data_IF_853101517257
#
_entry.id   IF_853101517257
#
_cell.length_a   1.000
_cell.length_b   1.000
_cell.length_c   1.000
_cell.angle_alpha   90.00
_cell.angle_beta   90.00
_cell.angle_gamma   90.00
#
_symmetry.space_group_name_H-M   'P 1'
#
loop_
_entity.id
_entity.type
_entity.pdbx_description
1 polymer ?
#
# COMPACT_ATOMS: atom_id res chain seq x y z
N UNK A 1 31.09 -3.87 28.22
CA UNK A 1 30.23 -4.29 28.30
C UNK A 1 29.71 -3.22 27.49
N UNK A 2 28.91 -4.18 26.72
CA UNK A 2 28.14 -3.63 25.54
C UNK A 2 26.71 -3.36 25.89
N UNK A 3 26.13 -2.29 26.23
CA UNK A 3 24.90 -1.96 26.27
C UNK A 3 24.18 -2.05 24.77
N UNK A 4 23.91 -2.99 24.82
CA UNK A 4 22.50 -3.52 23.94
C UNK A 4 21.20 -2.41 24.27
N UNK A 5 20.91 -1.36 23.27
CA UNK A 5 20.29 -0.32 23.24
C UNK A 5 19.06 -0.94 22.61
N UNK A 6 18.18 -1.65 23.48
CA UNK A 6 16.63 -2.09 24.12
C UNK A 6 15.64 -0.93 23.38
N UNK A 7 15.37 -0.68 22.33
CA UNK A 7 14.39 -0.02 21.50
C UNK A 7 13.35 -1.02 22.25
N UNK A 8 12.80 0.04 23.18
CA UNK A 8 11.49 -0.15 24.11
C UNK A 8 10.65 -0.09 22.74
N UNK A 9 9.52 -1.11 22.35
CA UNK A 9 8.85 -1.09 21.42
C UNK A 9 7.53 -0.35 22.33
N UNK A 10 7.30 0.63 21.92
CA UNK A 10 5.96 0.98 22.26
C UNK A 10 4.55 0.58 21.39
N UNK A 11 3.69 -0.06 22.28
CA UNK A 11 2.60 -0.62 21.68
C UNK A 11 1.52 0.90 21.20
N UNK A 12 1.45 0.88 19.91
CA UNK A 12 1.07 2.46 19.71
C UNK A 12 -0.79 2.42 19.65
N UNK A 13 -1.01 1.12 20.04
CA UNK A 13 -2.46 1.10 20.43
C UNK A 13 -2.77 1.03 21.65
N UNK A 14 -1.74 0.98 22.58
CA UNK A 14 -2.23 1.73 24.03
C UNK A 14 -2.04 3.20 24.04
N UNK A 15 -1.21 3.47 23.03
CA UNK A 15 -0.81 5.11 23.49
C UNK A 15 -2.38 5.78 22.54
N UNK A 16 -2.91 5.24 21.48
CA UNK A 16 -4.12 6.06 20.89
C UNK A 16 -5.46 5.70 21.74
N UNK A 17 -5.63 4.28 22.04
CA UNK A 17 -6.66 4.14 22.87
C UNK A 17 -7.19 4.80 24.63
N UNK A 18 -5.79 5.01 25.22
CA UNK A 18 -6.43 5.25 26.29
C UNK A 18 -6.67 6.81 26.92
N UNK A 19 -6.24 7.45 25.91
CA UNK A 19 -6.41 8.71 25.81
C UNK A 19 -5.44 9.13 27.06
N UNK A 20 -5.10 8.63 27.69
CA UNK A 20 -4.10 9.20 29.06
C UNK A 20 -2.84 8.78 28.32
N UNK A 21 -2.21 9.00 27.08
CA UNK A 21 -0.53 8.80 27.21
C UNK A 21 0.67 9.40 27.66
N UNK A 22 1.69 8.82 28.01
CA UNK A 22 2.50 9.92 28.21
C UNK A 22 2.96 10.61 27.26
N UNK A 23 2.89 10.90 26.11
CA UNK A 23 2.67 11.81 25.20
C UNK A 23 1.87 12.72 25.33
N UNK A 24 0.63 12.92 26.28
CA UNK A 24 -0.46 13.92 26.33
C UNK A 24 0.06 15.00 27.86
N UNK A 25 1.16 13.72 28.39
CA UNK A 25 1.36 14.63 29.40
C UNK A 25 2.97 16.22 28.86
N UNK A 26 2.95 15.24 27.93
CA UNK A 26 4.59 16.40 27.20
C UNK A 26 4.39 17.35 26.29
N UNK A 27 2.87 17.48 25.89
CA UNK A 27 2.73 18.00 24.89
C UNK A 27 1.23 18.25 24.98
N UNK A 28 1.15 19.66 25.26
CA UNK A 28 -0.53 20.43 24.79
C UNK A 28 -0.78 20.02 23.62
N UNK A 29 -1.77 19.00 23.93
CA UNK A 29 -2.51 18.81 22.65
C UNK A 29 -3.99 19.84 21.88
N UNK A 30 -4.30 20.21 20.57
CA UNK A 30 -5.71 20.48 20.51
C UNK A 30 -6.55 19.07 20.36
N UNK A 31 -7.84 19.45 20.40
CA UNK A 31 -8.76 18.58 20.15
C UNK A 31 -8.70 18.09 19.10
N UNK A 32 -8.03 18.46 17.96
CA UNK A 32 -7.88 18.66 16.65
C UNK A 32 -6.69 17.41 16.28
N UNK A 33 -5.97 17.76 17.34
CA UNK A 33 -4.52 17.11 17.23
C UNK A 33 -4.83 15.64 17.49
N UNK A 34 -5.55 15.54 18.49
CA UNK A 34 -5.79 13.92 19.21
C UNK A 34 -7.00 13.30 17.85
N UNK A 35 -7.45 13.91 16.91
CA UNK A 35 -8.14 13.16 16.06
C UNK A 35 -7.35 12.96 14.91
N UNK A 36 -6.46 13.27 14.79
CA UNK A 36 -5.21 12.99 13.50
C UNK A 36 -4.12 12.76 13.89
N UNK A 37 -3.64 11.89 14.87
CA UNK A 37 -2.77 11.53 15.53
C UNK A 37 -1.21 11.49 15.40
N UNK A 38 -1.39 11.88 13.99
CA UNK A 38 -0.08 12.10 13.23
C UNK A 38 1.03 13.65 13.11
N UNK A 39 -0.27 14.78 13.41
CA UNK A 39 0.13 16.09 13.35
C UNK A 39 1.32 16.02 14.97
N UNK A 40 0.88 15.12 15.86
CA UNK A 40 1.43 14.86 16.51
C UNK A 40 3.09 14.93 16.62
N UNK A 41 3.55 13.98 15.93
CA UNK A 41 4.95 13.46 15.61
C UNK A 41 5.32 14.54 14.45
N UNK A 42 4.64 15.26 13.19
CA UNK A 42 5.81 16.45 12.77
C UNK A 42 5.58 17.92 13.50
N UNK A 43 5.33 18.02 14.52
CA UNK A 43 5.25 19.26 15.38
C UNK A 43 6.45 19.57 16.27
N UNK A 44 7.28 18.23 16.84
CA UNK A 44 8.40 17.89 17.77
C UNK A 44 9.59 18.37 17.00
N UNK A 45 10.07 18.49 17.89
CA UNK A 45 12.05 19.39 17.59
C UNK A 45 12.39 17.40 17.60
N UNK A 46 11.87 16.90 17.85
CA UNK A 46 12.26 15.07 18.22
C UNK A 46 12.28 14.85 16.73
N UNK A 47 11.09 15.12 15.88
CA UNK A 47 11.41 14.42 14.37
C UNK A 47 12.28 14.90 13.74
N UNK A 48 12.77 16.40 14.12
CA UNK A 48 13.92 17.08 13.54
C UNK A 48 15.19 16.41 13.37
N UNK A 49 15.82 16.11 14.83
CA UNK A 49 16.62 15.28 15.42
C UNK A 49 16.63 14.12 14.56
N UNK A 50 15.37 13.67 14.43
CA UNK A 50 15.46 11.64 14.05
C UNK A 50 16.11 12.14 12.31
N UNK A 51 15.64 13.17 11.39
CA UNK A 51 15.67 13.35 10.09
C UNK A 51 16.82 14.13 10.19
N UNK A 52 17.82 14.48 10.86
CA UNK A 52 19.06 14.94 10.58
C UNK A 52 19.78 13.77 11.02
N UNK A 53 19.39 12.79 12.16
CA UNK A 53 20.29 11.83 12.27
C UNK A 53 20.62 10.58 11.21
N UNK A 54 19.05 10.53 10.70
CA UNK A 54 18.87 9.46 9.62
C UNK A 54 19.38 10.12 8.26
N UNK A 55 19.73 11.23 7.82
CA UNK A 55 18.99 11.74 6.62
C UNK A 55 20.65 12.48 6.55
N UNK A 56 21.12 13.12 7.29
CA UNK A 56 22.46 14.22 7.44
C UNK A 56 23.47 13.45 7.66
N UNK A 57 23.79 12.69 6.72
CA UNK A 57 25.29 11.72 6.79
C UNK A 57 26.07 12.74 6.22
N UNK A 58 26.46 13.67 7.37
CA UNK A 58 28.42 14.21 7.62
C UNK A 58 29.21 13.50 7.05
N UNK A 59 29.58 13.54 6.12
CA UNK A 59 30.67 12.76 5.66
C UNK A 59 31.42 13.90 4.87
N UNK A 60 32.04 14.97 5.78
CA UNK A 60 32.78 15.52 4.68
C UNK A 60 33.80 14.97 3.41
N UNK A 61 33.68 15.42 2.50
CA UNK A 61 34.52 15.64 1.13
C UNK A 61 35.34 16.30 1.45
N UNK A 62 37.24 16.08 1.29
CA UNK A 62 38.08 17.05 1.55
C UNK A 62 37.96 18.04 -0.27
N UNK A 63 37.58 17.44 -0.21
CA UNK A 63 37.58 18.00 -2.42
C UNK A 63 37.02 19.81 -2.31
N UNK A 64 37.63 20.65 -2.97
CA UNK A 64 37.61 21.56 -2.61
C UNK A 64 37.86 22.34 -4.31
N UNK A 65 36.26 22.35 -4.67
CA UNK A 65 36.07 22.87 -6.13
C UNK A 65 36.33 24.16 -6.40
N UNK A 66 36.49 24.54 -7.28
CA UNK A 66 37.47 25.78 -7.78
C UNK A 66 35.95 26.84 -8.53
N UNK A 67 35.20 26.44 -9.18
CA UNK A 67 34.03 26.74 -9.27
C UNK A 67 33.39 27.95 -8.71
N UNK A 68 33.58 29.58 -8.46
CA UNK A 68 32.40 30.03 -8.11
C UNK A 68 30.99 31.02 -8.28
N UNK A 69 30.74 31.19 -9.72
CA UNK A 69 29.87 31.37 -10.80
C UNK A 69 29.21 30.84 -10.59
N UNK A 70 28.06 29.69 -9.81
CA UNK A 70 27.04 28.69 -10.33
C UNK A 70 25.74 29.43 -9.32
N UNK A 71 24.32 30.00 -9.63
CA UNK A 71 23.46 30.04 -9.29
C UNK A 71 22.66 28.66 -8.51
N UNK A 72 22.57 29.34 -6.97
CA UNK A 72 22.00 28.12 -5.97
C UNK A 72 20.44 27.66 -6.87
N UNK A 73 19.89 26.28 -6.77
CA UNK A 73 19.16 26.12 -7.34
C UNK A 73 18.97 25.51 -8.85
N UNK A 74 19.73 26.39 -9.46
CA UNK A 74 19.94 25.95 -11.13
C UNK A 74 20.10 24.43 -11.59
N UNK A 75 19.21 23.92 -11.93
CA UNK A 75 19.24 22.76 -12.82
C UNK A 75 19.60 22.93 -14.06
N UNK A 76 20.87 22.00 -14.51
CA UNK A 76 21.72 21.62 -15.50
C UNK A 76 21.75 20.58 -16.28
N UNK A 77 21.91 20.09 -17.01
CA UNK A 77 21.17 19.03 -18.30
C UNK A 77 23.15 18.33 -17.92
N UNK A 78 23.77 17.78 -17.88
CA UNK A 78 25.32 17.50 -17.86
C UNK A 78 25.37 15.97 -18.22
N UNK A 79 26.94 15.82 -18.58
CA UNK A 79 27.65 14.32 -18.81
C UNK A 79 28.77 14.20 -18.04
N UNK A 80 28.57 12.78 -17.85
CA UNK A 80 29.66 12.51 -16.99
C UNK A 80 30.97 12.53 -17.64
N UNK A 81 32.30 13.20 -17.44
CA UNK A 81 33.45 13.44 -18.38
C UNK A 81 34.90 12.33 -17.41
N UNK A 82 34.79 12.70 -15.72
CA UNK A 82 35.34 11.92 -15.07
C UNK A 82 34.41 11.21 -14.30
N UNK A 83 35.26 10.07 -13.35
CA UNK A 83 34.83 9.41 -11.78
C UNK A 83 36.57 9.13 -11.35
N UNK A 84 35.90 10.11 -10.47
CA UNK A 84 37.42 9.96 -9.39
C UNK A 84 36.55 9.20 -8.24
N UNK A 85 37.48 7.98 -8.14
CA UNK A 85 36.57 6.87 -6.75
C UNK A 85 38.05 6.80 -5.70
N UNK A 86 38.97 7.83 -5.66
CA UNK A 86 39.53 8.57 -4.59
C UNK A 86 38.81 9.69 -3.87
N UNK A 87 38.50 10.60 -4.41
CA UNK A 87 37.64 11.55 -3.92
C UNK A 87 36.51 11.21 -3.83
N UNK A 88 35.87 10.75 -4.14
CA UNK A 88 34.08 10.00 -4.48
C UNK A 88 33.52 11.44 -4.82
N UNK A 89 34.13 11.73 -6.17
CA UNK A 89 33.17 12.95 -7.12
C UNK A 89 33.66 12.10 -8.85
N UNK A 90 32.10 12.45 -9.15
CA UNK A 90 32.09 12.57 -10.36
C UNK A 90 32.05 13.92 -10.91
N UNK A 91 33.04 14.44 -12.31
CA UNK A 91 33.03 15.32 -12.93
C UNK A 91 32.27 15.12 -13.66
N UNK A 92 31.88 16.64 -13.92
CA UNK A 92 29.97 16.75 -15.29
C UNK A 92 30.22 17.52 -15.57
N UNK A 93 30.16 18.00 -16.81
CA UNK A 93 30.12 19.10 -18.38
C UNK A 93 28.83 19.36 -17.85
N UNK A 94 28.48 20.67 -17.70
CA UNK A 94 27.13 21.40 -17.96
C UNK A 94 26.81 21.37 -19.91
N UNK A 95 25.93 20.90 -20.48
CA UNK A 95 25.51 20.93 -22.15
C UNK A 95 25.57 22.64 -22.36
N UNK A 96 24.78 23.81 -22.01
CA UNK A 96 24.47 24.70 -21.76
C UNK A 96 25.75 26.10 -22.06
N UNK A 97 26.58 25.72 -20.99
CA UNK A 97 27.29 26.76 -20.35
C UNK A 97 29.09 26.42 -20.18
N UNK A 98 29.08 24.68 -20.71
CA UNK A 98 30.12 24.15 -20.58
C UNK A 98 31.09 24.08 -19.67
N UNK A 99 30.38 24.25 -18.14
CA UNK A 99 31.24 24.53 -17.43
C UNK A 99 31.21 23.13 -16.62
N UNK A 100 32.21 23.25 -15.82
CA UNK A 100 32.47 21.73 -15.02
C UNK A 100 31.89 22.07 -13.89
N UNK A 101 31.03 20.68 -13.07
CA UNK A 101 30.72 20.34 -11.97
C UNK A 101 30.90 19.53 -11.33
N UNK A 102 31.30 18.94 -9.78
CA UNK A 102 31.48 18.03 -9.48
C UNK A 102 30.33 17.20 -8.60
N UNK A 103 29.85 16.17 -8.64
CA UNK A 103 29.12 15.32 -8.24
C UNK A 103 29.23 14.43 -7.06
N UNK A 104 29.33 14.62 -6.01
CA UNK A 104 29.46 13.83 -4.81
C UNK A 104 29.03 12.09 -5.15
N UNK A 105 29.66 11.00 -5.01
CA UNK A 105 28.53 10.05 -5.11
C UNK A 105 27.53 9.98 -4.56
N UNK A 106 27.75 10.26 -2.94
CA UNK A 106 26.44 10.79 -2.39
C UNK A 106 25.35 11.01 -2.63
N UNK A 107 25.91 11.75 -3.40
CA UNK A 107 24.28 12.71 -4.17
C UNK A 107 24.10 12.31 -5.65
N UNK A 108 24.72 11.14 -5.97
CA UNK A 108 24.53 10.53 -7.16
C UNK A 108 23.49 8.89 -6.68
N UNK A 109 22.29 8.48 -7.75
CA UNK A 109 21.58 7.74 -7.12
C UNK A 109 21.76 6.31 -7.54
N UNK A 110 22.84 6.28 -9.12
CA UNK A 110 23.22 4.81 -8.73
C UNK A 110 24.54 4.89 -8.79
N UNK A 111 24.65 3.46 -8.95
CA UNK A 111 26.63 3.25 -8.66
C UNK A 111 27.11 4.03 -9.66
N UNK A 112 28.34 4.82 -9.24
CA UNK A 112 29.19 5.39 -10.44
C UNK A 112 29.59 4.65 -10.98
N UNK A 113 30.00 3.43 -11.07
CA UNK A 113 31.09 2.51 -11.49
C UNK A 113 30.00 1.74 -13.07
N UNK A 114 28.54 2.57 -12.77
CA UNK A 114 27.50 1.60 -13.72
C UNK A 114 27.52 3.06 -14.93
N UNK A 115 28.27 4.31 -15.03
CA UNK A 115 28.01 4.89 -16.14
C UNK A 115 30.15 4.83 -16.73
N UNK A 116 30.62 4.17 -15.72
CA UNK A 116 32.08 3.66 -16.32
C UNK A 116 31.36 2.80 -17.97
N UNK A 117 30.75 1.99 -17.35
CA UNK A 117 30.44 0.62 -18.54
C UNK A 117 29.00 1.24 -19.30
N UNK A 118 28.26 2.09 -18.85
CA UNK A 118 27.00 2.31 -20.21
C UNK A 118 27.66 4.01 -20.76
N UNK A 119 28.88 3.63 -21.90
CA UNK A 119 28.94 4.43 -22.95
C UNK A 119 29.07 6.08 -22.42
N UNK A 120 30.04 6.40 -21.91
CA UNK A 120 30.49 8.51 -21.75
C UNK A 120 29.62 9.11 -22.18
N UNK A 121 28.50 8.69 -23.02
CA UNK A 121 27.03 10.38 -23.42
C UNK A 121 25.93 10.35 -22.94
N UNK A 122 25.94 8.97 -21.46
CA UNK A 122 24.61 9.64 -20.81
C UNK A 122 24.67 10.95 -20.20
N UNK A 123 23.55 11.81 -20.33
CA UNK A 123 23.12 12.73 -20.52
C UNK A 123 22.35 12.69 -19.17
N UNK A 124 22.32 13.50 -17.80
CA UNK A 124 21.38 13.27 -16.89
C UNK A 124 21.30 15.18 -15.75
N UNK A 125 20.44 15.25 -15.08
CA UNK A 125 19.59 16.07 -14.81
C UNK A 125 20.83 16.58 -13.57
N UNK A 126 21.22 17.84 -12.72
CA UNK A 126 21.57 18.11 -11.61
C UNK A 126 21.44 19.37 -10.90
N UNK A 127 20.97 19.57 -9.95
CA UNK A 127 20.36 20.82 -9.15
C UNK A 127 21.70 21.26 -8.68
N UNK A 128 22.26 22.23 -8.66
CA UNK A 128 23.62 23.48 -7.97
C UNK A 128 22.66 23.55 -6.84
N UNK A 129 23.82 23.17 -5.25
CA UNK A 129 23.69 23.15 -4.22
C UNK A 129 24.71 23.79 -3.67
N UNK A 130 24.85 24.21 -2.43
CA UNK A 130 25.74 24.60 -1.73
C UNK A 130 26.28 23.87 -0.51
N UNK A 131 27.76 23.32 -0.19
CA UNK A 131 27.68 22.79 0.76
C UNK A 131 27.88 23.68 2.32
N UNK A 132 28.32 23.03 3.39
CA UNK A 132 28.38 23.85 4.69
C UNK A 132 29.98 24.59 4.11
N UNK A 133 30.55 23.93 3.59
CA UNK A 133 32.15 24.83 3.40
C UNK A 133 32.18 26.03 2.37
N UNK A 134 30.81 25.62 1.68
CA UNK A 134 30.57 26.93 0.47
C UNK A 134 30.47 27.32 -0.85
N UNK A 135 30.98 25.80 -0.85
CA UNK A 135 31.61 25.39 -2.48
C UNK A 135 30.21 24.83 -3.13
N UNK A 136 30.18 25.08 -4.26
CA UNK A 136 29.23 24.48 -5.07
C UNK A 136 29.38 23.44 -6.01
N UNK A 137 28.14 22.11 -5.84
CA UNK A 137 28.14 21.11 -5.87
C UNK A 137 27.18 21.04 -6.79
N UNK A 138 26.80 19.94 -7.85
CA UNK A 138 25.99 19.20 -8.42
C UNK A 138 24.89 18.22 -7.46
N UNK A 139 23.95 18.05 -7.73
CA UNK A 139 23.24 17.13 -7.12
C UNK A 139 21.83 16.40 -7.77
N UNK A 140 21.99 14.79 -8.70
CA UNK A 140 21.33 14.35 -9.01
C UNK A 140 20.17 13.87 -8.53
N UNK A 141 20.25 13.38 -7.21
CA UNK A 141 19.33 13.22 -6.20
C UNK A 141 18.41 14.18 -6.19
N UNK A 142 19.22 15.52 -5.59
CA UNK A 142 18.05 16.30 -4.93
C UNK A 142 17.65 16.54 -6.45
N UNK A 143 18.06 16.99 -7.93
CA UNK A 143 16.95 17.21 -9.07
C UNK A 143 16.24 15.81 -8.95
N UNK A 144 16.53 14.61 -9.14
CA UNK A 144 15.39 13.70 -8.77
C UNK A 144 14.71 13.85 -7.99
N UNK A 145 14.59 14.24 -6.92
CA UNK A 145 13.64 14.68 -5.65
C UNK A 145 12.80 15.32 -5.73
N UNK A 146 13.25 16.61 -6.60
CA UNK A 146 12.22 18.06 -6.97
C UNK A 146 11.28 17.12 -7.75
N UNK A 147 11.10 16.74 -8.54
CA UNK A 147 10.90 15.45 -10.28
C UNK A 147 9.56 14.55 -9.14
N UNK A 148 9.89 14.11 -8.55
CA UNK A 148 9.53 12.80 -7.27
C UNK A 148 8.43 13.20 -6.39
N UNK A 149 8.69 14.42 -6.14
CA UNK A 149 7.89 15.20 -5.17
C UNK A 149 6.85 15.97 -5.96
N UNK A 150 6.76 16.59 -7.14
CA UNK A 150 5.93 17.14 -8.01
C UNK A 150 4.67 15.73 -8.76
N UNK A 151 5.23 14.35 -8.60
CA UNK A 151 4.77 13.53 -8.30
C UNK A 151 3.73 13.06 -7.25
N UNK A 152 4.48 13.16 -6.12
CA UNK A 152 3.64 12.84 -4.85
C UNK A 152 2.75 13.83 -4.85
N UNK A 153 2.88 15.22 -4.93
CA UNK A 153 1.55 16.38 -4.82
C UNK A 153 0.63 16.13 -6.36
N UNK A 154 0.64 15.30 -7.29
CA UNK A 154 -0.17 15.02 -7.77
C UNK A 154 -0.91 13.64 -7.47
N UNK A 155 -0.47 12.68 -6.67
CA UNK A 155 -0.59 11.63 -6.21
C UNK A 155 -1.50 12.16 -4.85
N UNK A 156 -1.57 13.04 -4.20
CA UNK A 156 -2.55 13.69 -2.95
C UNK A 156 -3.50 13.75 -3.56
N UNK A 157 -3.09 15.02 -4.62
CA UNK A 157 -4.66 15.55 -5.37
C UNK A 157 -5.69 14.55 -6.10
N UNK A 158 -5.18 13.53 -7.10
CA UNK A 158 -5.58 12.17 -7.40
C UNK A 158 -6.00 10.91 -6.63
N UNK A 159 -6.07 11.12 -5.45
CA UNK A 159 -5.80 9.73 -4.37
C UNK A 159 -5.43 8.67 -5.08
N UNK A 160 -4.29 8.71 -5.85
CA UNK A 160 -3.17 7.27 -6.39
C UNK A 160 -2.10 7.04 -5.43
N UNK A 161 -2.39 5.69 -5.73
CA UNK A 161 -1.09 5.02 -4.50
C UNK A 161 -0.14 4.91 -5.47
N UNK A 162 0.97 4.10 -4.55
CA UNK A 162 2.07 4.37 -5.27
C UNK A 162 3.36 3.32 -4.13
N UNK A 163 3.88 2.92 -4.56
CA UNK A 163 5.15 2.02 -3.12
C UNK A 163 6.25 2.75 -2.74
N UNK A 164 6.51 2.53 -1.44
CA UNK A 164 7.16 2.93 -0.48
C UNK A 164 8.19 2.22 0.08
N UNK A 165 9.81 2.47 -0.28
CA UNK A 165 10.37 1.28 1.09
C UNK A 165 11.05 1.91 1.98
N UNK A 166 10.43 0.89 3.01
CA UNK A 166 10.30 1.06 4.64
C UNK A 166 11.79 0.81 5.08
N UNK A 167 12.80 2.14 5.86
CA UNK A 167 13.89 2.19 6.25
C UNK A 167 14.01 2.24 7.48
N UNK A 168 13.38 2.83 8.12
CA UNK A 168 13.56 3.11 9.88
C UNK A 168 12.15 3.19 10.29
N UNK A 169 12.44 2.04 11.25
CA UNK A 169 11.23 2.25 12.54
C UNK A 169 11.67 3.53 13.26
N UNK A 170 11.09 4.57 13.57
CA UNK A 170 11.41 5.44 14.60
C UNK A 170 9.68 5.56 15.58
N UNK A 171 10.24 6.90 16.54
CA UNK A 171 8.91 6.63 17.57
C UNK A 171 7.75 7.49 16.58
N UNK A 172 6.14 6.66 16.87
CA UNK A 172 5.36 6.67 16.17
C UNK A 172 4.97 6.21 14.98
N UNK A 173 5.60 6.12 14.30
CA UNK A 173 5.62 4.79 13.14
C UNK A 173 7.35 4.49 12.16
N UNK A 174 7.10 4.74 11.18
CA UNK A 174 8.59 4.28 9.63
C UNK A 174 8.70 5.28 9.27
N UNK A 175 9.78 5.63 9.03
CA UNK A 175 10.41 6.53 7.85
C UNK A 175 10.34 5.48 6.48
N UNK A 176 9.95 6.00 5.39
CA UNK A 176 10.08 5.30 4.04
C UNK A 176 10.38 6.31 3.22
N UNK A 177 11.06 5.67 2.11
CA UNK A 177 11.56 6.53 0.93
C UNK A 177 11.08 6.45 -0.09
N UNK A 178 10.14 7.12 -1.09
CA UNK A 178 9.69 6.92 -2.43
C UNK A 178 10.52 7.79 -3.42
N UNK A 179 10.60 6.21 -4.72
CA UNK A 179 12.00 5.99 -5.37
C UNK A 179 13.03 6.00 -4.71
N UNK A 180 13.84 5.72 -3.67
CA UNK A 180 15.07 6.18 -3.00
C UNK A 180 15.43 7.44 -2.21
N UNK A 181 14.67 8.62 -2.52
CA UNK A 181 14.85 9.82 -2.28
C UNK A 181 13.72 10.78 -1.58
N UNK A 182 12.58 10.96 -2.42
CA UNK A 182 11.71 11.48 -1.21
C UNK A 182 11.23 10.75 -0.16
N UNK A 183 11.06 11.58 1.17
CA UNK A 183 10.74 11.19 2.19
C UNK A 183 9.55 10.90 2.78
N UNK A 184 8.47 10.08 3.13
CA UNK A 184 7.77 9.79 3.93
C UNK A 184 7.71 9.24 5.18
N UNK A 185 6.59 9.41 6.04
CA UNK A 185 6.29 9.74 7.33
C UNK A 185 4.85 8.44 7.25
N UNK A 186 5.32 7.58 7.99
CA UNK A 186 4.38 5.93 7.56
C UNK A 186 3.81 6.40 9.66
N UNK A 187 2.66 6.59 9.92
CA UNK A 187 2.61 6.00 11.36
C UNK A 187 2.14 4.87 11.26
N UNK A 188 2.69 4.48 12.81
CA UNK A 188 2.19 2.80 13.11
C UNK A 188 0.38 2.96 13.21
N UNK A 189 -0.46 3.73 13.14
CA UNK A 189 -1.58 3.33 12.83
C UNK A 189 -2.10 3.53 11.56
N UNK A 190 -1.03 3.16 10.81
CA UNK A 190 -1.38 3.49 9.11
C UNK A 190 -0.92 2.78 8.62
N UNK A 191 0.03 1.86 9.44
CA UNK A 191 1.01 1.01 8.37
C UNK A 191 0.63 -0.36 8.41
N UNK A 192 -0.78 -1.08 8.75
CA UNK A 192 -1.02 -1.80 8.32
C UNK A 192 -2.56 -2.01 8.78
N UNK A 193 -3.53 -2.57 7.84
CA UNK A 193 -5.09 -2.56 8.07
C UNK A 193 -5.69 -3.20 9.65
N UNK A 194 -4.76 -4.36 10.25
CA UNK A 194 -4.88 -5.17 11.15
C UNK A 194 -3.91 -4.33 12.18
N UNK A 195 -3.84 -5.35 13.53
CA UNK A 195 -2.94 -5.46 14.39
C UNK A 195 -1.83 -5.68 14.25
N UNK A 196 -0.40 -4.50 14.09
CA UNK A 196 1.02 -5.11 13.71
C UNK A 196 1.43 -5.90 15.18
N UNK A 197 2.18 -7.08 14.77
CA UNK A 197 2.51 -7.49 15.62
C UNK A 197 4.05 -7.51 16.03
N UNK A 198 4.80 -7.16 14.73
CA UNK A 198 5.79 -7.43 15.26
C UNK A 198 6.46 -6.18 13.86
N UNK A 199 6.50 -5.20 14.55
CA UNK A 199 6.75 -3.50 13.74
C UNK A 199 8.07 -3.86 12.65
N UNK A 200 9.55 -4.72 13.05
CA UNK A 200 10.29 -5.25 12.13
C UNK A 200 9.74 -5.82 11.03
N UNK A 201 8.72 -6.44 11.01
CA UNK A 201 7.82 -7.27 9.51
C UNK A 201 8.33 -6.00 8.78
N UNK A 202 7.91 -4.85 9.26
CA UNK A 202 7.89 -3.75 7.25
C UNK A 202 9.31 -3.11 7.00
N UNK A 203 9.96 -3.30 7.89
CA UNK A 203 11.69 -2.82 7.81
C UNK A 203 12.45 -3.64 6.77
N UNK A 204 12.71 -2.86 5.61
CA UNK A 204 13.42 -3.00 4.28
C UNK A 204 12.62 -3.54 3.01
N UNK A 205 10.52 -3.42 3.59
CA UNK A 205 9.94 -4.22 2.78
C UNK A 205 9.43 -2.83 1.63
N UNK A 206 9.11 -3.17 0.23
CA UNK A 206 8.37 -2.24 -0.31
C UNK A 206 6.75 -2.33 -0.18
N UNK A 207 6.40 -1.08 -0.18
CA UNK A 207 4.76 -1.48 0.60
C UNK A 207 4.01 -0.53 -0.10
N UNK A 208 2.70 -0.48 -0.71
CA UNK A 208 1.83 0.14 -1.59
C UNK A 208 1.36 1.37 -0.57
N UNK A 209 1.24 2.72 -0.60
CA UNK A 209 0.93 3.73 0.39
C UNK A 209 -0.15 4.46 -0.70
N UNK A 210 -1.06 5.20 0.31
CA UNK A 210 -1.39 6.56 -0.17
C UNK A 210 -0.84 7.40 0.46
N UNK A 211 -0.93 9.18 -0.04
CA UNK A 211 -0.66 10.20 0.76
C UNK A 211 -2.21 10.17 1.70
N UNK A 212 -1.85 10.55 2.97
CA UNK A 212 -3.03 10.89 3.90
C UNK A 212 -2.86 12.16 3.66
N UNK A 213 -1.58 12.90 4.29
CA UNK A 213 -1.43 13.92 4.41
C UNK A 213 -0.50 14.68 4.11
N UNK A 214 0.52 16.10 3.82
CA UNK A 214 1.23 16.57 3.54
C UNK A 214 1.70 17.92 4.62
N UNK A 215 2.56 17.63 5.24
CA UNK A 215 3.27 18.31 6.35
C UNK A 215 4.62 19.35 6.45
N UNK A 216 3.77 20.66 5.87
CA UNK A 216 4.60 22.09 4.91
C UNK A 216 5.54 22.43 6.25
N UNK A 217 5.33 21.81 7.47
CA UNK A 217 6.53 22.44 8.54
C UNK A 217 7.79 21.83 8.38
N UNK A 218 7.69 20.63 8.37
CA UNK A 218 8.64 19.11 8.16
C UNK A 218 8.75 18.91 6.80
N UNK A 219 8.31 19.27 5.60
CA UNK A 219 8.68 19.04 4.35
C UNK A 219 8.40 17.49 4.17
N UNK A 220 7.28 16.85 4.91
CA UNK A 220 7.42 15.77 4.85
C UNK A 220 5.54 15.14 4.18
N UNK A 221 5.56 13.90 3.87
CA UNK A 221 4.71 13.19 3.12
C UNK A 221 4.18 12.50 3.94
N UNK A 222 3.00 12.67 4.73
CA UNK A 222 2.10 11.35 5.50
C UNK A 222 1.55 10.60 4.68
N UNK A 223 2.02 9.13 5.09
CA UNK A 223 1.68 8.05 4.11
C UNK A 223 0.73 7.10 4.90
N UNK A 224 -0.17 6.58 3.85
CA UNK A 224 -0.90 5.18 4.52
C UNK A 224 -1.14 4.00 3.79
N UNK A 225 -1.23 2.96 4.35
CA UNK A 225 -0.95 1.62 3.77
C UNK A 225 -2.60 1.44 4.15
N UNK A 226 -3.28 1.28 5.16
CA UNK A 226 -4.23 1.39 5.73
C UNK A 226 -5.23 2.05 4.63
N UNK A 227 -4.85 3.31 4.65
CA UNK A 227 -6.22 3.68 3.11
C UNK A 227 -6.18 3.47 2.13
N UNK A 228 -4.39 2.68 1.34
CA UNK A 228 -4.99 1.90 0.24
C UNK A 228 -5.43 0.64 0.31
N UNK A 229 -5.48 -0.42 1.39
CA UNK A 229 -6.41 -1.74 1.80
C UNK A 229 -7.63 -0.95 1.49
N UNK A 230 -8.00 0.36 2.42
CA UNK A 230 -9.49 0.33 2.14
C UNK A 230 -9.76 0.04 0.52
N UNK A 231 -9.24 1.22 0.03
CA UNK A 231 -9.84 1.51 -1.49
C UNK A 231 -10.04 0.32 -2.51
N UNK A 232 -8.61 -0.56 -1.94
CA UNK A 232 -8.48 -1.69 -2.76
C UNK A 232 -9.29 -2.82 -2.62
N UNK A 233 -9.46 -3.01 -0.97
CA UNK A 233 -10.53 -4.02 -0.42
C UNK A 233 -11.43 -4.40 -1.40
N UNK A 234 -12.34 -3.80 -1.47
CA UNK A 234 -13.92 -4.37 -2.34
C UNK A 234 -13.00 -4.89 -3.50
N UNK A 235 -12.35 -4.74 -4.44
CA UNK A 235 -11.56 -5.74 -5.71
C UNK A 235 -11.18 -6.70 -4.79
N UNK A 236 -10.21 -6.62 -4.23
CA UNK A 236 -9.57 -7.72 -3.29
C UNK A 236 -9.75 -9.04 -2.42
N UNK A 237 -11.01 -8.75 -2.36
CA UNK A 237 -11.83 -9.76 -1.92
C UNK A 237 -12.89 -10.97 -2.59
N UNK A 238 -12.44 -10.28 -4.28
CA UNK A 238 -12.87 -11.24 -5.41
C UNK A 238 -11.85 -11.74 -5.40
N UNK A 239 -10.78 -11.79 -5.07
CA UNK A 239 -9.61 -13.10 -4.88
C UNK A 239 -10.09 -14.09 -3.93
N UNK A 240 -11.04 -13.67 -2.61
CA UNK A 240 -11.08 -14.72 -1.62
C UNK A 240 -12.21 -15.94 -2.72
N UNK A 241 -11.99 -17.39 -2.56
CA UNK A 241 -12.83 -18.55 -2.34
C UNK A 241 -13.77 -18.78 -1.47
N UNK A 242 -15.28 -18.73 -1.83
CA UNK A 242 -16.14 -19.26 -0.77
C UNK A 242 -16.15 -20.81 -0.49
N UNK A 243 -15.91 -21.50 0.15
CA UNK A 243 -16.19 -22.82 0.64
C UNK A 243 -14.41 -23.39 1.05
N UNK A 244 -12.91 -22.23 0.73
CA UNK A 244 -11.96 -22.50 1.08
C UNK A 244 -11.68 -22.55 2.33
N UNK A 245 -10.37 -23.28 2.82
CA UNK A 245 -9.89 -23.56 4.26
C UNK A 245 -9.08 -22.25 4.57
N UNK A 246 -9.18 -21.64 5.40
CA UNK A 246 -8.14 -20.34 5.74
C UNK A 246 -7.69 -20.48 7.28
N UNK A 247 -6.64 -20.31 7.31
CA UNK A 247 -6.11 -19.62 8.71
C UNK A 247 -5.46 -18.21 9.39
N UNK A 248 -6.49 -17.96 10.24
CA UNK A 248 -6.57 -16.91 10.54
C UNK A 248 -6.05 -16.08 12.17
N UNK A 249 -6.01 -15.08 12.51
CA UNK A 249 -5.13 -15.23 13.87
C UNK A 249 -6.75 -14.10 14.91
N UNK A 250 -7.04 -14.32 15.52
CA UNK A 250 -8.16 -13.63 16.64
C UNK A 250 -8.10 -11.92 17.00
N UNK A 251 -8.39 -11.11 16.55
CA UNK A 251 -8.33 -9.88 16.91
C UNK A 251 -8.21 -9.21 18.24
N UNK A 252 -9.37 -10.43 19.27
CA UNK A 252 -9.71 -9.81 20.57
C UNK A 252 -10.16 -11.09 21.12
N UNK A 253 -10.54 -10.61 22.34
CA UNK A 253 -11.18 -11.68 23.23
C UNK A 253 -12.36 -11.96 22.44
N UNK A 254 -12.65 -13.10 22.28
CA UNK A 254 -14.24 -13.53 21.80
C UNK A 254 -15.21 -12.38 22.24
N UNK A 255 -16.42 -12.20 21.91
CA UNK A 255 -17.65 -11.73 22.02
C UNK A 255 -18.74 -12.17 22.35
N UNK A 256 -19.88 -11.54 22.80
CA UNK A 256 -20.95 -12.43 23.40
C UNK A 256 -21.56 -12.97 21.98
N UNK A 257 -21.46 -12.15 20.65
CA UNK A 257 -21.98 -12.68 19.35
C UNK A 257 -21.02 -13.68 18.43
N UNK A 258 -19.86 -13.35 18.75
CA UNK A 258 -19.03 -14.42 18.10
C UNK A 258 -17.25 -13.68 17.80
N UNK A 259 -16.02 -14.04 17.20
CA UNK A 259 -14.71 -13.73 17.21
C UNK A 259 -14.50 -12.96 15.94
N UNK A 260 -14.02 -12.31 15.76
CA UNK A 260 -13.67 -11.23 14.62
C UNK A 260 -12.06 -12.03 14.50
N UNK A 261 -11.86 -12.47 13.11
CA UNK A 261 -10.50 -13.07 12.54
C UNK A 261 -9.76 -12.32 11.58
N UNK A 262 -8.74 -11.94 11.91
CA UNK A 262 -7.52 -11.41 10.89
C UNK A 262 -6.91 -12.77 9.94
N UNK A 263 -7.03 -12.16 8.68
CA UNK A 263 -6.28 -13.02 7.28
C UNK A 263 -5.79 -12.42 6.30
N UNK A 264 -4.79 -12.83 5.97
CA UNK A 264 -4.13 -12.68 4.50
C UNK A 264 -3.39 -10.92 4.69
N UNK A 265 -3.62 -10.57 6.20
CA UNK A 265 -2.47 -9.16 6.46
C UNK A 265 -3.73 -8.34 6.39
N UNK A 266 -4.88 -8.76 5.65
CA UNK A 266 -5.65 -7.12 5.55
C UNK A 266 -7.28 -7.46 5.95
N UNK A 267 -7.35 -8.85 5.70
CA UNK A 267 -9.13 -9.04 5.91
C UNK A 267 -9.33 -9.46 7.21
N UNK A 268 -10.45 -8.77 7.68
CA UNK A 268 -11.30 -9.50 8.70
C UNK A 268 -12.84 -9.95 8.46
N UNK A 269 -12.90 -11.32 8.69
CA UNK A 269 -14.02 -11.47 8.80
C UNK A 269 -14.98 -12.38 10.19
N UNK A 270 -16.28 -12.61 10.07
CA UNK A 270 -16.68 -12.69 11.90
C UNK A 270 -17.44 -14.06 11.56
N UNK A 271 -16.80 -14.62 12.48
CA UNK A 271 -17.20 -16.61 12.95
C UNK A 271 -18.27 -15.85 13.89
N UNK A 272 -19.46 -15.89 13.62
CA UNK A 272 -20.61 -15.62 14.47
C UNK A 272 -21.06 -16.69 15.23
N UNK A 273 -21.75 -16.97 16.28
CA UNK A 273 -21.74 -17.58 17.49
C UNK A 273 -22.38 -18.90 17.28
N UNK A 274 -24.05 -18.55 16.03
CA UNK A 274 -24.48 -19.42 15.33
C UNK A 274 -23.70 -20.50 14.29
N UNK A 275 -22.67 -20.56 14.24
CA UNK A 275 -22.16 -21.48 13.71
C UNK A 275 -20.61 -22.27 14.29
N UNK A 276 -21.25 -22.36 15.70
CA UNK A 276 -20.60 -23.06 16.93
C UNK A 276 -21.84 -23.66 17.47
N UNK A 277 -21.53 -25.18 17.82
CA UNK A 277 -22.65 -26.15 18.45
C UNK A 277 -22.48 -25.57 19.80
N UNK A 278 -21.81 -24.87 20.46
CA UNK A 278 -21.21 -24.75 22.08
C UNK A 278 -20.39 -23.17 21.90
N UNK A 279 -20.68 -22.54 21.52
CA UNK A 279 -19.98 -20.98 21.27
C UNK A 279 -19.47 -20.86 22.56
N UNK A 280 -20.09 -20.95 24.09
CA UNK A 280 -19.92 -20.64 25.85
C UNK A 280 -18.68 -21.73 25.65
N UNK A 281 -18.47 -22.49 25.31
CA UNK A 281 -17.09 -23.12 25.79
C UNK A 281 -16.23 -22.81 24.76
N UNK A 282 -16.29 -22.97 23.51
CA UNK A 282 -15.21 -22.76 22.42
C UNK A 282 -14.37 -21.15 22.47
N UNK A 283 -15.40 -20.09 23.49
CA UNK A 283 -15.05 -19.24 23.69
C UNK A 283 -14.26 -18.58 24.59
N UNK A 284 -14.38 -19.78 25.60
CA UNK A 284 -13.37 -19.83 26.79
C UNK A 284 -11.98 -20.33 26.58
N UNK A 285 -12.22 -21.23 25.13
CA UNK A 285 -10.50 -21.87 25.14
C UNK A 285 -9.68 -20.87 24.07
N UNK A 286 -10.18 -20.16 23.71
CA UNK A 286 -9.55 -19.02 22.63
C UNK A 286 -9.11 -17.53 23.60
N UNK A 287 -8.15 -16.93 22.65
CA UNK A 287 -7.59 -15.91 23.62
C UNK A 287 -6.93 -14.71 21.83
N UNK A 288 -6.82 -13.59 22.44
CA UNK A 288 -6.72 -12.65 21.56
C UNK A 288 -5.31 -12.84 21.13
N UNK A 289 -5.01 -13.07 19.76
CA UNK A 289 -3.85 -13.91 18.82
C UNK A 289 -3.68 -15.11 19.09
N UNK A 290 -4.46 -16.29 19.42
CA UNK A 290 -4.85 -17.37 18.83
C UNK A 290 -5.16 -17.61 17.62
N UNK A 291 -4.31 -18.69 16.95
CA UNK A 291 -4.49 -19.11 15.52
C UNK A 291 -6.08 -19.74 15.36
N UNK A 292 -6.79 -20.06 14.21
CA UNK A 292 -7.83 -20.23 14.01
C UNK A 292 -8.40 -20.74 12.58
N UNK A 293 -8.64 -21.83 12.45
CA UNK A 293 -8.57 -22.72 11.11
C UNK A 293 -10.86 -22.51 10.62
N UNK A 294 -10.98 -21.75 9.82
CA UNK A 294 -12.16 -21.56 8.82
C UNK A 294 -11.96 -21.33 7.40
N UNK A 295 -13.52 -21.64 7.31
CA UNK A 295 -13.85 -21.43 6.00
C UNK A 295 -14.38 -20.30 5.89
N UNK A 296 -14.21 -19.48 4.28
CA UNK A 296 -15.06 -18.48 4.01
C UNK A 296 -16.66 -18.69 3.69
N UNK A 297 -17.82 -18.78 4.67
CA UNK A 297 -19.04 -18.62 4.43
C UNK A 297 -19.62 -18.29 2.79
N UNK A 298 -19.80 -16.60 3.19
CA UNK A 298 -20.54 -15.70 2.88
C UNK A 298 -19.54 -14.30 2.55
N UNK A 299 -19.64 -13.30 1.46
CA UNK A 299 -19.17 -12.29 1.58
C UNK A 299 -20.33 -11.39 0.98
N UNK A 300 -20.40 -10.00 2.07
CA UNK A 300 -21.48 -9.29 1.45
C UNK A 300 -21.05 -7.70 1.31
N UNK A 301 -21.59 -7.27 0.49
CA UNK A 301 -20.65 -6.17 0.26
C UNK A 301 -22.48 -4.63 0.19
N UNK A 302 -21.69 -4.23 2.11
CA UNK A 302 -22.98 -3.23 2.22
C UNK A 302 -21.72 -1.63 2.35
N UNK A 303 -22.56 -0.75 1.80
CA UNK A 303 -22.13 0.84 1.45
C UNK A 303 -20.53 0.79 0.87
N UNK A 304 -20.75 -0.41 0.16
CA UNK A 304 -19.14 -0.27 -0.68
C UNK A 304 -17.91 -1.17 0.34
N UNK A 305 -18.49 -1.73 1.35
CA UNK A 305 -17.70 -2.40 2.41
C UNK A 305 -17.57 -3.98 2.15
N UNK A 306 -16.89 -4.87 2.14
CA UNK A 306 -16.71 -6.42 2.35
C UNK A 306 -17.03 -6.66 3.73
N UNK A 307 -18.20 -7.61 3.68
CA UNK A 307 -18.35 -8.40 5.12
C UNK A 307 -18.17 -9.79 4.58
N UNK A 308 -17.30 -9.88 5.29
CA UNK A 308 -16.73 -11.58 5.14
C UNK A 308 -17.49 -12.06 7.08
N UNK A 309 -18.41 -13.51 6.34
CA UNK A 309 -18.75 -14.31 7.10
C UNK A 309 -17.98 -15.52 6.63
N UNK A 310 -17.08 -16.21 8.02
CA UNK A 310 -16.83 -17.42 8.14
C UNK A 310 -17.48 -18.03 9.08
N UNK A 311 -17.03 -19.27 8.52
CA UNK A 311 -17.90 -20.70 9.27
C UNK A 311 -16.48 -21.84 10.13
N UNK A 312 -16.89 -22.60 11.11
CA UNK A 312 -15.84 -23.74 11.66
C UNK A 312 -16.42 -24.62 10.70
N UNK A 313 -16.88 -25.01 9.77
CA UNK A 313 -17.62 -26.28 9.05
C UNK A 313 -17.83 -26.27 7.45
N UNK A 314 -17.64 -26.60 6.45
CA UNK A 314 -17.76 -26.73 5.14
C UNK A 314 -19.04 -26.76 4.99
N UNK A 315 -19.82 -27.61 5.68
CA UNK A 315 -21.02 -28.11 5.47
C UNK A 315 -22.18 -27.18 5.70
N UNK A 316 -22.26 -26.34 6.38
CA UNK A 316 -22.88 -24.80 6.63
C UNK A 316 -22.59 -24.02 5.97
N UNK A 317 -21.49 -23.94 4.88
CA UNK A 317 -21.74 -22.80 3.66
C UNK A 317 -23.08 -23.72 2.89
N UNK A 318 -23.41 -22.70 2.16
CA UNK A 318 -24.95 -22.59 1.48
C UNK A 318 -24.48 -23.09 -0.16
N UNK A 319 -25.38 -24.10 -0.63
CA UNK A 319 -25.59 -24.71 -1.74
C UNK A 319 -25.26 -23.94 -2.90
N UNK A 320 -26.23 -22.58 -2.81
CA UNK A 320 -26.32 -21.49 -3.80
C UNK A 320 -24.71 -20.71 -3.63
N UNK A 321 -23.76 -20.23 -2.86
CA UNK A 321 -22.95 -19.97 -2.38
C UNK A 321 -21.77 -20.88 -3.66
N UNK A 322 -21.88 -22.03 -3.13
CA UNK A 322 -20.74 -22.78 -3.72
C UNK A 322 -21.14 -22.60 -5.53
N UNK A 323 -22.26 -22.85 -6.18
CA UNK A 323 -22.70 -23.02 -7.35
C UNK A 323 -22.23 -21.84 -7.83
N UNK A 324 -22.20 -20.67 -7.29
CA UNK A 324 -22.01 -19.30 -7.96
C UNK A 324 -20.31 -18.90 -7.92
N UNK A 325 -19.07 -19.93 -6.97
CA UNK A 325 -18.44 -19.96 -6.87
C UNK A 325 -17.69 -20.73 -8.21
N UNK A 326 -18.19 -22.01 -8.21
CA UNK A 326 -17.96 -23.37 -9.17
C UNK A 326 -18.12 -22.74 -10.32
N UNK A 327 -19.55 -21.86 -11.06
CA UNK A 327 -19.69 -21.09 -12.18
C UNK A 327 -18.46 -20.20 -12.66
N UNK A 328 -18.26 -19.62 -11.33
CA UNK A 328 -16.76 -18.73 -11.62
C UNK A 328 -15.74 -19.80 -12.55
N UNK A 329 -15.21 -20.35 -11.77
CA UNK A 329 -14.03 -21.30 -12.05
C UNK A 329 -14.37 -21.94 -13.13
N UNK A 330 -15.67 -22.60 -13.58
CA UNK A 330 -15.99 -23.02 -15.13
C UNK A 330 -16.34 -22.23 -16.38
N UNK A 331 -16.42 -20.82 -16.29
CA UNK A 331 -17.63 -20.12 -17.22
C UNK A 331 -15.94 -18.82 -17.63
N UNK A 332 -15.61 -18.22 -16.25
CA UNK A 332 -15.13 -16.75 -16.78
C UNK A 332 -14.00 -17.28 -17.62
N UNK A 333 -14.05 -16.08 -18.98
CA UNK A 333 -13.50 -16.45 -20.13
C UNK A 333 -14.01 -16.91 -21.11
N UNK A 334 -14.81 -17.85 -20.94
CA UNK A 334 -15.54 -19.09 -22.13
C UNK A 334 -16.82 -18.17 -22.88
N UNK A 335 -16.46 -19.03 -23.93
CA UNK A 335 -17.87 -18.59 -24.79
C UNK A 335 -18.98 -19.55 -24.75
N UNK A 336 -20.35 -19.25 -24.58
CA UNK A 336 -21.48 -20.05 -23.97
C UNK A 336 -22.25 -20.01 -24.81
N UNK A 337 -23.27 -21.08 -25.08
CA UNK A 337 -24.45 -20.64 -25.46
C UNK A 337 -25.57 -20.39 -24.79
N UNK A 338 -26.59 -19.61 -25.26
CA UNK A 338 -27.79 -19.00 -24.73
C UNK A 338 -29.31 -19.68 -25.29
N UNK A 339 -30.06 -19.31 -24.57
CA UNK A 339 -31.90 -19.56 -25.19
C UNK A 339 -32.55 -17.96 -24.88
N UNK A 340 -33.04 -17.18 -25.12
CA UNK A 340 -33.98 -16.92 -25.10
C UNK A 340 -35.54 -17.10 -24.37
N UNK A 341 -35.83 -16.80 -23.10
CA UNK A 341 -36.60 -16.92 -22.45
C UNK A 341 -37.32 -15.54 -22.45
N UNK A 342 -38.38 -15.43 -23.86
CA UNK A 342 -39.20 -14.14 -24.09
C UNK A 342 -40.59 -13.73 -22.68
N UNK A 343 -40.71 -15.02 -21.83
CA UNK A 343 -42.34 -14.98 -20.63
C UNK A 343 -41.26 -13.70 -19.88
N UNK A 344 -40.18 -13.68 -19.32
CA UNK A 344 -39.76 -13.00 -18.18
C UNK A 344 -38.18 -12.37 -18.80
N UNK A 345 -37.99 -12.55 -20.28
CA UNK A 345 -36.66 -11.85 -20.86
C UNK A 345 -35.66 -12.08 -20.30
N UNK A 346 -35.62 -13.40 -19.85
CA UNK A 346 -34.01 -14.11 -19.78
C UNK A 346 -33.80 -14.64 -20.30
N UNK A 347 -32.44 -14.70 -20.46
CA UNK A 347 -31.39 -16.13 -21.23
C UNK A 347 -31.32 -17.25 -19.72
N UNK A 348 -31.25 -18.57 -20.71
CA UNK A 348 -30.67 -19.70 -20.14
C UNK A 348 -29.57 -19.95 -20.75
N UNK A 349 -28.55 -19.55 -20.01
CA UNK A 349 -26.82 -20.25 -20.17
C UNK A 349 -26.43 -21.53 -19.94
N UNK A 350 -26.13 -22.31 -20.94
CA UNK A 350 -26.19 -23.18 -21.42
C UNK A 350 -24.36 -24.26 -20.68
N UNK A 351 -23.93 -24.58 -19.40
CA UNK A 351 -22.88 -24.43 -18.87
C UNK A 351 -22.26 -25.68 -19.74
N UNK A 352 -20.51 -25.78 -19.73
CA UNK A 352 -19.30 -26.40 -20.85
C UNK A 352 -19.86 -27.98 -20.31
N UNK A 353 -20.44 -28.45 -19.11
CA UNK A 353 -20.75 -29.76 -18.98
C UNK A 353 -22.07 -30.12 -19.37
N UNK A 354 -22.94 -29.56 -19.96
CA UNK A 354 -24.07 -29.56 -20.60
C UNK A 354 -25.30 -30.16 -19.88
N UNK A 355 -24.79 -30.01 -18.38
CA UNK A 355 -25.87 -30.90 -16.99
C UNK A 355 -26.59 -29.63 -16.83
N UNK A 356 -26.28 -28.58 -16.85
CA UNK A 356 -26.80 -27.68 -15.85
C UNK A 356 -27.07 -26.03 -17.02
N UNK A 357 -28.34 -25.93 -16.87
CA UNK A 357 -28.31 -24.08 -17.16
C UNK A 357 -28.67 -23.37 -16.16
N UNK A 358 -27.64 -21.85 -16.90
CA UNK A 358 -28.01 -21.16 -15.27
C UNK A 358 -28.51 -19.59 -16.59
N UNK A 359 -29.70 -19.11 -15.41
CA UNK A 359 -30.69 -18.19 -15.75
C UNK A 359 -30.22 -16.96 -15.37
N UNK A 360 -29.61 -15.44 -16.31
CA UNK A 360 -29.71 -14.72 -16.28
C UNK A 360 -30.83 -13.75 -16.55
N UNK A 361 -31.02 -12.74 -15.77
CA UNK A 361 -32.06 -11.72 -16.19
C UNK A 361 -31.05 -10.56 -17.26
N UNK A 362 -31.92 -10.41 -18.40
CA UNK A 362 -31.63 -9.47 -19.64
C UNK A 362 -32.34 -8.35 -19.67
N UNK A 363 -33.65 -7.75 -19.23
CA UNK A 363 -34.53 -6.97 -18.87
C UNK A 363 -33.75 -5.54 -18.99
N UNK A 364 -32.49 -5.07 -18.72
CA UNK A 364 -32.07 -4.15 -18.46
C UNK A 364 -31.94 -3.71 -19.89
N UNK A 365 -31.60 -4.62 -21.15
CA UNK A 365 -31.44 -5.00 -22.66
C UNK A 365 -32.48 -4.60 -23.71
N UNK A 366 -33.95 -4.46 -22.61
CA UNK A 366 -35.00 -4.71 -23.57
C UNK A 366 -35.26 -2.98 -24.44
N UNK A 367 -35.08 -3.35 -25.85
CA UNK A 367 -35.60 -2.17 -26.12
C UNK A 367 -34.59 -1.77 -26.51
N UNK A 368 -33.41 -2.05 -26.25
CA UNK A 368 -32.06 -1.10 -26.40
C UNK A 368 -30.96 -2.21 -27.61
N UNK A 369 -30.99 -3.39 -27.41
CA UNK A 369 -30.35 -4.43 -28.48
C UNK A 369 -31.23 -5.28 -28.94
N UNK A 370 -31.49 -5.95 -30.13
CA UNK A 370 -31.67 -7.39 -30.40
C UNK A 370 -30.95 -8.12 -30.37
N UNK A 371 -31.83 -8.93 -28.88
CA UNK A 371 -31.20 -10.28 -28.50
C UNK A 371 -32.22 -11.47 -29.61
N UNK A 372 -31.07 -12.31 -30.27
CA UNK A 372 -31.78 -13.53 -30.83
C UNK A 372 -32.48 -14.30 -29.98
N UNK A 373 -33.29 -15.48 -30.42
CA UNK A 373 -33.81 -16.31 -29.26
C UNK A 373 -32.51 -17.45 -29.47
N UNK A 374 -31.72 -17.16 -29.81
CA UNK A 374 -30.29 -18.50 -29.54
C UNK A 374 -29.58 -17.77 -29.65
N UNK A 375 -28.04 -18.06 -29.36
CA UNK A 375 -26.66 -17.53 -29.84
C UNK A 375 -25.86 -17.76 -28.72
N UNK A 376 -24.85 -17.29 -29.11
CA UNK A 376 -23.52 -17.22 -28.15
C UNK A 376 -23.34 -16.06 -27.52
N UNK A 377 -22.75 -16.18 -26.35
CA UNK A 377 -22.05 -15.20 -25.23
C UNK A 377 -20.99 -15.33 -24.68
N UNK A 378 -20.32 -14.47 -24.54
CA UNK A 378 -18.75 -14.17 -24.02
C UNK A 378 -18.60 -13.83 -22.41
N UNK A 379 -18.00 -14.56 -21.54
CA UNK A 379 -18.37 -14.19 -20.00
C UNK A 379 -17.13 -14.01 -19.96
N UNK A 380 -16.97 -12.49 -19.13
CA UNK A 380 -16.08 -12.03 -19.29
C UNK A 380 -15.19 -11.84 -17.68
N UNK A 381 -16.44 -11.63 -16.83
CA UNK A 381 -16.52 -11.84 -15.54
C UNK A 381 -17.39 -12.50 -14.74
N UNK A 382 -16.84 -13.99 -13.84
CA UNK A 382 -18.52 -13.87 -13.03
C UNK A 382 -18.04 -13.18 -11.69
N UNK A 383 -18.89 -12.39 -11.30
CA UNK A 383 -19.36 -11.76 -9.59
C UNK A 383 -19.98 -12.56 -8.91
N UNK A 384 -18.97 -13.68 -8.42
CA UNK A 384 -19.50 -14.75 -7.45
C UNK A 384 -20.26 -13.92 -5.86
N UNK A 385 -19.60 -13.24 -5.91
CA UNK A 385 -20.25 -11.79 -4.08
C UNK A 385 -21.22 -11.86 -4.90
N UNK A 386 -21.61 -10.28 -5.66
CA UNK A 386 -22.93 -10.09 -6.20
C UNK A 386 -23.70 -11.02 -7.01
N UNK A 387 -23.62 -12.22 -7.32
CA UNK A 387 -24.34 -12.99 -7.80
C UNK A 387 -24.64 -12.59 -9.69
N UNK A 388 -23.79 -11.92 -9.77
CA UNK A 388 -24.04 -11.63 -11.24
C UNK A 388 -22.55 -12.09 -12.50
N UNK A 389 -23.27 -11.78 -14.03
CA UNK A 389 -22.54 -12.16 -14.83
C UNK A 389 -22.06 -10.78 -15.97
N UNK A 390 -20.59 -10.79 -16.30
CA UNK A 390 -20.84 -10.02 -17.40
C UNK A 390 -20.02 -10.78 -18.30
N UNK A 391 -21.11 -10.04 -19.72
CA UNK A 391 -21.11 -11.30 -21.10
C UNK A 391 -21.60 -10.34 -21.89
N UNK A 392 -20.72 -10.37 -22.99
CA UNK A 392 -21.00 -9.73 -24.55
C UNK A 392 -21.86 -10.69 -24.81
N UNK A 393 -23.10 -10.39 -26.05
CA UNK A 393 -23.37 -10.87 -27.00
C UNK A 393 -22.46 -11.33 -28.39
N UNK A 394 -22.19 -12.27 -28.82
CA UNK A 394 -21.31 -12.67 -30.29
C UNK A 394 -22.06 -13.03 -31.32
#
# INVERSE_FOLDING_TARGET
>A
MQKTNQTELIDFDLLFRQGNSKINQTIKLTAEDQRSGFKIFCKEPYAQDLYDKYFSSNAETSFVPTNKDFELGKICTVTAKKIDFDEKVIEVQDLASLSTIFVPFREFSSEPSLLVHNEINHSFKVIIYKNDNGDFLGSEKRCAALTYREDLEDYLKTEKWFYVKVTNLVKGGYLALYKGTVKCFLPGSHAAANVIRDFNDYLNKEIPVMIENFDQTNDLFIVSYKKYIKQTLPQKVHDLVIGEKYSGILTNKPYEFGMFVEFQNYFTGLLHKTEFQNYEEVSKQYKSGDTIDFYVKDIIMKKGEPRIILTDSYDKIGQEQLQWQDLKTKVEGQTLDYTLDKSDFSISISMPDGEQTFKSDVNHLKGRTKISDSGQIKVHKVDAIRKQLRYDFV
#
